data_IF_387840369198
#
_entry.id   IF_387840369198
#
_cell.length_a   1.000
_cell.length_b   1.000
_cell.length_c   1.000
_cell.angle_alpha   90.00
_cell.angle_beta   90.00
_cell.angle_gamma   90.00
#
_symmetry.space_group_name_H-M   'P 1'
#
loop_
_entity.id
_entity.type
_entity.pdbx_description
1 polymer ?
#
# COMPACT_ATOMS: atom_id res chain seq x y z
N UNK A 1 40.15 -2.57 -19.41
CA UNK A 1 40.21 -1.54 -18.64
C UNK A 1 39.32 -1.04 -17.65
N UNK A 2 38.95 -0.60 -18.90
CA UNK A 2 37.38 0.26 -19.34
C UNK A 2 36.35 -0.42 -18.36
N UNK A 3 35.83 -1.53 -19.18
CA UNK A 3 35.06 -3.08 -18.64
C UNK A 3 35.17 -3.26 -17.33
N UNK A 4 36.38 -3.20 -16.94
CA UNK A 4 36.72 -3.79 -15.53
C UNK A 4 36.68 -2.96 -14.26
N UNK A 5 36.68 -1.62 -14.72
CA UNK A 5 35.97 -0.30 -13.72
C UNK A 5 35.06 -0.08 -14.05
N UNK A 6 33.94 -0.04 -14.58
CA UNK A 6 32.27 -0.23 -14.74
C UNK A 6 31.99 -1.00 -14.06
N UNK A 7 32.76 -2.36 -14.09
CA UNK A 7 31.84 -3.68 -13.40
C UNK A 7 32.32 -3.32 -11.75
N UNK A 8 33.38 -2.80 -11.31
CA UNK A 8 34.00 -2.76 -9.62
C UNK A 8 32.85 -1.37 -9.75
N UNK A 9 32.71 -0.23 -10.55
CA UNK A 9 31.64 0.67 -10.06
C UNK A 9 30.19 0.21 -9.49
N UNK A 10 29.75 -0.27 -11.24
CA UNK A 10 28.13 -1.36 -10.87
C UNK A 10 28.37 -1.78 -9.33
N UNK A 11 29.31 -3.20 -8.76
CA UNK A 11 29.02 -3.89 -7.74
C UNK A 11 29.77 -2.75 -6.89
N UNK A 12 29.85 -2.03 -6.52
CA UNK A 12 29.77 -0.78 -4.97
C UNK A 12 28.39 -0.27 -5.16
N UNK A 13 28.47 0.41 -6.61
CA UNK A 13 26.47 1.25 -6.06
C UNK A 13 25.15 0.11 -5.62
N UNK A 14 25.52 -1.26 -5.99
CA UNK A 14 24.75 -2.56 -5.86
C UNK A 14 24.71 -2.72 -4.15
N UNK A 15 26.20 -2.62 -3.48
CA UNK A 15 26.63 -2.39 -2.24
C UNK A 15 25.81 -1.55 -1.54
N UNK A 16 25.86 -0.45 -1.91
CA UNK A 16 25.33 0.88 -1.52
C UNK A 16 23.92 0.65 -1.22
N UNK A 17 23.72 0.39 -2.17
CA UNK A 17 21.86 0.32 -2.12
C UNK A 17 21.58 -0.77 -1.68
N UNK A 18 22.42 -2.15 -1.76
CA UNK A 18 21.52 -2.95 -0.88
C UNK A 18 21.47 -2.74 0.83
N UNK A 19 22.85 -2.05 1.16
CA UNK A 19 23.13 -1.56 2.53
C UNK A 19 21.78 -0.66 2.90
N UNK A 20 21.00 0.54 2.18
CA UNK A 20 19.85 0.93 2.75
C UNK A 20 19.01 0.10 1.91
N UNK A 21 18.62 -0.13 1.23
CA UNK A 21 17.55 -1.30 1.49
C UNK A 21 17.45 -2.07 2.53
N UNK A 22 18.36 -2.76 3.14
CA UNK A 22 18.03 -3.73 4.32
C UNK A 22 18.17 -2.65 5.47
N UNK A 23 18.40 -1.74 5.46
CA UNK A 23 17.91 -1.11 6.68
C UNK A 23 16.66 -0.17 6.35
N UNK A 24 15.77 0.30 5.53
CA UNK A 24 14.41 0.56 5.05
C UNK A 24 13.67 -0.58 4.88
N UNK A 25 14.39 -2.06 4.82
CA UNK A 25 13.52 -2.92 5.59
C UNK A 25 13.29 -3.49 6.76
N UNK A 26 14.16 -3.32 7.91
CA UNK A 26 14.40 -3.10 8.55
C UNK A 26 13.23 -2.05 9.47
N UNK A 27 13.51 -1.02 8.75
CA UNK A 27 12.62 0.35 9.68
C UNK A 27 11.41 0.02 9.24
N UNK A 28 10.94 -0.45 7.99
CA UNK A 28 9.72 -0.96 7.47
C UNK A 28 9.20 -2.13 8.24
N UNK A 29 10.18 -2.95 8.45
CA UNK A 29 9.41 -3.88 9.79
C UNK A 29 9.07 -3.59 10.72
N UNK A 30 9.94 -2.08 11.35
CA UNK A 30 9.49 -1.81 12.68
C UNK A 30 7.84 -1.30 12.85
N UNK A 31 7.91 -0.68 11.34
CA UNK A 31 6.33 0.24 10.99
C UNK A 31 5.29 -0.91 10.94
N UNK A 32 5.52 -1.49 10.25
CA UNK A 32 4.55 -3.09 9.96
C UNK A 32 3.97 -3.48 11.65
N UNK A 33 5.72 -3.25 12.42
CA UNK A 33 5.07 -3.89 13.94
C UNK A 33 3.84 -3.01 14.99
N UNK A 34 3.78 -1.55 14.09
CA UNK A 34 3.07 -0.70 14.86
C UNK A 34 1.42 -0.41 13.82
N UNK A 35 1.08 -1.24 13.19
CA UNK A 35 -0.20 -1.29 12.37
C UNK A 35 -1.29 -2.01 13.78
N UNK A 36 -2.46 -0.88 14.33
CA UNK A 36 -2.82 -1.72 15.25
C UNK A 36 -3.93 -2.73 14.85
N UNK A 37 -4.01 -4.06 15.06
CA UNK A 37 -4.91 -4.85 15.54
C UNK A 37 -6.10 -4.13 16.09
N UNK A 38 -7.17 -3.67 15.11
CA UNK A 38 -8.69 -3.16 15.10
C UNK A 38 -9.79 -4.20 15.77
N UNK A 39 -9.52 -4.75 17.38
CA UNK A 39 -10.71 -5.53 17.31
C UNK A 39 -9.93 -6.88 17.89
N UNK A 40 -10.84 -8.26 18.16
CA UNK A 40 -10.52 -9.21 18.53
C UNK A 40 -9.68 -10.03 17.70
N UNK A 41 -8.40 -10.81 17.64
CA UNK A 41 -8.18 -11.58 17.50
C UNK A 41 -8.66 -12.89 16.18
N UNK A 42 -8.47 -12.84 15.28
CA UNK A 42 -9.19 -13.87 14.51
C UNK A 42 -8.61 -14.99 13.42
N UNK A 43 -8.64 -15.39 12.70
CA UNK A 43 -8.10 -16.45 12.03
C UNK A 43 -7.91 -16.14 10.19
N UNK A 44 -8.74 -14.65 9.63
CA UNK A 44 -8.64 -14.34 8.39
C UNK A 44 -8.88 -12.70 8.86
N UNK A 45 -7.97 -12.10 7.75
CA UNK A 45 -7.06 -11.34 8.38
C UNK A 45 -7.21 -10.03 6.54
N UNK A 46 -7.35 -8.91 7.23
CA UNK A 46 -7.98 -7.70 6.27
C UNK A 46 -7.09 -6.36 6.56
N UNK A 47 -6.65 -5.87 5.70
CA UNK A 47 -6.15 -4.44 6.17
C UNK A 47 -6.75 -3.56 5.45
N UNK A 48 -7.31 -2.83 6.06
CA UNK A 48 -8.15 -1.53 6.33
C UNK A 48 -7.11 0.06 5.66
N UNK A 49 -7.41 0.70 4.61
CA UNK A 49 -6.40 1.95 4.32
C UNK A 49 -7.47 2.59 4.52
N UNK A 50 -7.79 4.41 4.76
CA UNK A 50 -8.24 4.99 5.11
C UNK A 50 -7.83 6.38 4.94
N UNK A 51 -8.46 7.06 3.61
CA UNK A 51 -7.56 7.98 2.65
C UNK A 51 -9.05 9.54 3.52
N UNK A 52 -7.94 9.84 4.61
CA UNK A 52 -8.65 11.37 4.72
C UNK A 52 -8.47 12.32 3.68
N UNK A 53 -9.62 13.40 3.10
CA UNK A 53 -9.42 13.95 2.54
C UNK A 53 -8.44 15.26 2.64
N UNK A 54 -8.17 16.76 1.88
CA UNK A 54 -6.97 17.27 1.83
C UNK A 54 -7.81 18.58 2.25
N UNK A 55 -9.35 18.22 2.34
CA UNK A 55 -9.98 19.79 2.60
C UNK A 55 -9.50 20.72 3.72
N UNK A 56 -9.76 21.80 4.26
CA UNK A 56 -9.68 22.36 5.68
C UNK A 56 -10.30 21.46 6.59
N UNK A 57 -10.28 21.20 8.19
CA UNK A 57 -10.84 20.39 8.65
C UNK A 57 -11.11 19.38 8.77
N UNK A 58 -10.68 18.58 7.67
CA UNK A 58 -11.12 17.14 6.88
C UNK A 58 -10.37 16.34 7.86
N UNK A 59 -9.93 16.19 8.44
CA UNK A 59 -9.28 15.36 10.08
C UNK A 59 -10.02 15.13 10.78
N UNK A 60 -10.41 14.26 11.53
CA UNK A 60 -11.29 14.38 12.83
C UNK A 60 -10.73 13.54 14.13
N UNK A 61 -11.30 14.30 15.37
CA UNK A 61 -10.57 13.60 16.66
C UNK A 61 -11.72 12.62 17.36
N UNK A 62 -12.87 12.31 16.66
CA UNK A 62 -13.59 11.08 16.62
C UNK A 62 -13.57 9.50 16.98
N UNK A 63 -13.99 8.99 17.53
CA UNK A 63 -13.44 7.37 17.59
C UNK A 63 -14.18 7.09 16.18
N UNK A 64 -13.39 6.48 15.33
CA UNK A 64 -13.78 5.86 14.17
C UNK A 64 -14.13 4.47 14.22
N UNK A 65 -15.32 3.87 13.83
CA UNK A 65 -15.42 2.12 13.75
C UNK A 65 -15.86 1.79 11.98
N UNK A 66 -15.63 0.42 11.53
CA UNK A 66 -15.72 0.36 10.12
C UNK A 66 -16.21 -1.17 10.36
N UNK A 67 -17.07 -1.46 9.55
CA UNK A 67 -18.05 -3.04 9.52
C UNK A 67 -17.51 -3.48 8.26
N UNK A 68 -16.88 -4.41 7.75
CA UNK A 68 -17.06 -5.61 6.25
C UNK A 68 -18.09 -5.90 6.18
N UNK A 69 -18.45 -5.97 5.06
CA UNK A 69 -19.72 -6.93 4.22
C UNK A 69 -19.18 -7.91 3.18
N UNK A 70 -19.04 -9.03 3.48
CA UNK A 70 -18.98 -10.41 2.65
C UNK A 70 -20.00 -11.16 2.00
N UNK A 71 -19.44 -12.40 2.05
CA UNK A 71 -20.54 -13.30 2.21
C UNK A 71 -20.41 -13.75 3.96
N UNK A 72 -20.40 -13.10 4.58
CA UNK A 72 -20.34 -12.92 6.45
C UNK A 72 -20.50 -11.53 6.29
N UNK A 73 -20.42 -10.90 7.48
CA UNK A 73 -20.31 -9.49 8.37
C UNK A 73 -19.30 -9.68 9.13
N UNK A 74 -17.95 -8.67 9.15
CA UNK A 74 -17.34 -8.50 9.79
C UNK A 74 -17.74 -8.68 11.75
N UNK A 75 -18.85 -7.51 11.54
CA UNK A 75 -18.95 -6.64 12.42
C UNK A 75 -18.27 -5.52 12.76
N UNK A 76 -18.23 -4.76 13.85
CA UNK A 76 -17.52 -3.57 14.15
C UNK A 76 -16.39 -3.56 14.50
N UNK A 77 -15.73 -2.91 13.87
CA UNK A 77 -14.04 -2.71 14.47
C UNK A 77 -13.24 -1.35 14.33
N UNK A 78 -13.33 -0.87 16.04
CA UNK A 78 -12.98 0.54 16.29
C UNK A 78 -11.46 0.66 15.58
N UNK A 79 -11.39 1.76 14.87
CA UNK A 79 -10.07 1.80 14.32
C UNK A 79 -9.12 2.95 15.11
N UNK A 80 -8.65 2.22 15.98
CA UNK A 80 -7.41 2.99 16.85
C UNK A 80 -6.22 2.82 16.58
N UNK A 81 -5.59 4.12 16.59
CA UNK A 81 -4.07 4.53 16.28
C UNK A 81 -4.25 6.19 16.47
N UNK A 82 -3.05 5.97 16.97
CA UNK A 82 -2.85 7.82 17.68
C UNK A 82 -1.98 8.46 16.65
N UNK A 83 -2.88 9.71 16.36
CA UNK A 83 -2.49 10.73 15.40
C UNK A 83 -2.83 10.18 14.01
N UNK A 84 -4.17 9.34 14.09
CA UNK A 84 -4.57 8.93 12.82
C UNK A 84 -5.82 10.00 12.53
N UNK A 85 -6.51 9.83 11.44
CA UNK A 85 -7.93 10.76 11.09
C UNK A 85 -7.11 11.79 10.45
N UNK A 86 -5.66 12.35 10.10
CA UNK A 86 -5.36 14.00 10.07
C UNK A 86 -5.49 14.14 9.10
N UNK A 87 -5.85 15.16 8.28
CA UNK A 87 -5.74 16.23 6.96
C UNK A 87 -5.14 15.34 5.88
N UNK A 88 -5.37 14.71 5.42
CA UNK A 88 -4.31 14.42 3.74
C UNK A 88 -3.74 12.90 4.30
N UNK A 89 -4.47 12.42 6.11
CA UNK A 89 -3.50 11.45 5.99
C UNK A 89 -3.73 9.91 5.13
N UNK A 90 -2.97 9.15 5.36
CA UNK A 90 -3.50 7.88 4.35
C UNK A 90 -3.25 6.62 6.28
N UNK A 91 -4.11 6.32 6.42
CA UNK A 91 -3.96 5.25 7.58
C UNK A 91 -4.18 3.79 7.24
N UNK A 92 -3.70 3.31 8.02
CA UNK A 92 -3.99 1.73 7.74
C UNK A 92 -3.75 0.75 9.06
N UNK A 93 -4.84 -0.10 8.65
CA UNK A 93 -5.62 -0.70 9.99
C UNK A 93 -5.53 -2.24 9.84
N UNK A 94 -5.30 -3.23 11.05
CA UNK A 94 -5.55 -4.59 10.83
C UNK A 94 -6.89 -4.85 11.04
N UNK A 95 -7.45 -5.44 10.54
CA UNK A 95 -8.50 -6.24 10.93
C UNK A 95 -9.17 -7.84 10.74
N UNK A 96 -9.53 -8.19 11.88
CA UNK A 96 -9.44 -9.85 11.63
C UNK A 96 -10.56 -10.37 12.07
N UNK A 97 -11.19 -11.28 11.42
CA UNK A 97 -12.18 -11.75 11.05
C UNK A 97 -12.06 -13.80 11.71
N UNK A 98 -13.42 -14.42 12.03
CA UNK A 98 -13.11 -15.88 12.52
C UNK A 98 -13.38 -16.45 11.02
N UNK A 99 -13.68 -15.93 10.19
CA UNK A 99 -14.09 -16.70 9.19
C UNK A 99 -13.84 -15.74 7.33
N UNK A 100 -13.03 -16.23 6.57
CA UNK A 100 -13.19 -15.80 5.45
C UNK A 100 -14.74 -14.69 4.92
N UNK A 101 -14.44 -13.60 4.15
CA UNK A 101 -15.37 -12.83 3.92
C UNK A 101 -15.80 -12.80 2.34
N UNK A 102 -15.16 -13.88 1.73
CA UNK A 102 -15.12 -13.66 0.27
C UNK A 102 -14.83 -12.37 -0.48
N UNK A 103 -15.31 -11.86 -1.36
CA UNK A 103 -15.75 -10.94 -2.16
C UNK A 103 -16.58 -9.66 -1.47
N UNK A 104 -15.23 -8.57 -0.63
CA UNK A 104 -15.98 -7.65 0.02
C UNK A 104 -16.60 -6.54 -0.83
N UNK A 105 -17.83 -6.43 -0.89
CA UNK A 105 -19.24 -6.14 -1.11
C UNK A 105 -19.89 -4.36 -1.30
N UNK A 106 -19.59 -4.08 0.71
CA UNK A 106 -20.06 -2.89 0.86
C UNK A 106 -18.90 -3.08 2.18
N UNK A 107 -19.06 -1.62 2.74
CA UNK A 107 -18.80 -1.48 3.82
C UNK A 107 -19.40 -0.43 4.90
N UNK A 108 -19.74 -0.30 5.84
CA UNK A 108 -20.17 0.97 6.33
C UNK A 108 -18.91 1.53 7.75
N UNK A 109 -19.26 2.65 7.24
CA UNK A 109 -17.84 3.28 8.15
C UNK A 109 -18.69 4.42 8.95
N UNK A 110 -18.06 4.99 9.99
CA UNK A 110 -18.95 5.68 10.81
C UNK A 110 -18.32 6.25 12.02
N UNK A 111 -18.42 7.35 13.11
CA UNK A 111 -17.46 8.14 13.84
C UNK A 111 -18.84 8.19 15.09
N UNK A 112 -17.94 8.00 16.11
CA UNK A 112 -18.85 8.64 17.22
C UNK A 112 -19.52 9.76 17.47
N UNK A 113 -18.79 10.59 17.13
CA UNK A 113 -19.06 12.35 16.98
C UNK A 113 -18.75 13.04 18.19
N UNK A 114 -17.64 12.00 18.46
CA UNK A 114 -16.57 13.02 20.14
C UNK A 114 -15.75 13.43 19.85
N UNK A 115 -14.74 14.35 20.45
CA UNK A 115 -13.41 14.99 20.19
C UNK A 115 -14.04 16.84 20.51
N UNK A 116 -12.81 17.28 19.76
CA UNK A 116 -13.15 18.68 19.48
C UNK A 116 -13.31 19.16 17.79
N UNK A 117 -13.08 18.38 17.13
CA UNK A 117 -13.34 18.41 15.76
C UNK A 117 -13.44 17.17 15.30
N UNK A 118 -14.72 16.86 15.59
CA UNK A 118 -15.84 15.38 15.44
C UNK A 118 -15.76 15.46 13.50
N UNK A 119 -16.15 16.01 12.78
CA UNK A 119 -16.16 16.18 11.60
C UNK A 119 -15.17 15.84 10.69
N UNK A 120 -15.32 15.02 9.65
CA UNK A 120 -14.62 14.19 9.10
C UNK A 120 -14.69 14.31 7.35
N UNK A 121 -13.74 14.71 7.06
CA UNK A 121 -13.94 13.90 5.40
C UNK A 121 -12.97 12.98 4.91
N UNK A 122 -14.05 12.06 4.49
CA UNK A 122 -13.40 10.47 3.81
C UNK A 122 -13.36 10.79 2.20
N UNK A 123 -12.10 10.63 2.02
CA UNK A 123 -12.14 10.73 0.09
C UNK A 123 -12.32 9.13 0.34
N UNK A 124 -11.52 7.71 0.42
CA UNK A 124 -11.80 6.87 0.05
C UNK A 124 -11.22 5.62 1.12
N UNK A 125 -11.84 4.35 0.82
CA UNK A 125 -11.05 3.09 2.02
C UNK A 125 -10.62 2.18 0.43
N UNK A 126 -9.27 1.71 1.10
CA UNK A 126 -9.36 0.28 0.27
C UNK A 126 -9.34 -0.79 1.11
N UNK A 127 -9.75 -1.63 0.95
CA UNK A 127 -9.89 -3.14 1.96
C UNK A 127 -8.89 -4.30 0.90
N UNK A 128 -7.87 -4.53 1.61
CA UNK A 128 -7.29 -5.58 1.20
C UNK A 128 -7.32 -6.53 1.96
N UNK A 129 -7.75 -7.79 1.08
CA UNK A 129 -7.18 -9.62 1.35
C UNK A 129 -6.05 -9.59 0.64
N UNK A 130 -4.84 -9.93 1.79
CA UNK A 130 -3.26 -10.39 2.20
C UNK A 130 -3.51 -11.56 1.54
N UNK A 131 -4.37 -12.27 2.02
CA UNK A 131 -4.36 -14.30 1.55
C UNK A 131 -4.55 -14.69 0.27
N UNK A 132 -5.42 -13.41 -0.45
CA UNK A 132 -6.03 -13.45 -2.27
C UNK A 132 -5.40 -12.71 -2.58
N UNK A 133 -4.48 -11.70 -2.48
CA UNK A 133 -4.07 -10.53 -3.13
C UNK A 133 -5.21 -9.46 -3.93
N UNK A 134 -6.28 -9.65 -3.20
CA UNK A 134 -7.30 -8.68 -3.73
C UNK A 134 -7.82 -7.34 -3.11
N UNK A 135 -7.92 -6.66 -3.67
CA UNK A 135 -8.58 -5.04 -3.53
C UNK A 135 -9.72 -5.02 -3.47
N UNK A 136 -10.46 -4.34 -2.96
CA UNK A 136 -11.65 -3.77 -2.80
C UNK A 136 -11.59 -2.13 -2.66
N UNK A 137 -12.67 -1.67 -3.44
CA UNK A 137 -12.29 -0.24 -3.36
C UNK A 137 -13.45 0.65 -3.23
N UNK A 138 -13.67 1.61 -2.11
CA UNK A 138 -15.07 2.08 -1.59
C UNK A 138 -14.69 3.82 -1.63
N UNK A 139 -14.99 4.30 -2.77
CA UNK A 139 -15.11 5.80 -3.04
C UNK A 139 -16.10 6.78 -2.15
N UNK A 140 -15.74 7.53 -1.59
CA UNK A 140 -16.69 8.02 -0.16
C UNK A 140 -16.82 9.70 -0.94
N UNK A 141 -15.64 10.53 -0.69
CA UNK A 141 -15.90 11.97 -1.15
C UNK A 141 -16.44 13.25 -0.56
N UNK A 142 -16.99 12.73 0.64
CA UNK A 142 -17.63 13.37 1.73
C UNK A 142 -17.15 13.08 3.04
N UNK A 143 -18.69 14.26 3.67
CA UNK A 143 -18.11 14.57 4.71
C UNK A 143 -19.34 13.48 5.56
N UNK A 144 -19.02 13.10 6.75
CA UNK A 144 -19.35 12.35 8.00
C UNK A 144 -19.46 13.76 8.86
N UNK A 145 -20.39 14.41 9.11
CA UNK A 145 -20.95 15.20 10.04
C UNK A 145 -22.16 15.31 10.34
N UNK A 146 -22.62 15.90 11.62
CA UNK A 146 -24.00 16.57 12.12
C UNK A 146 -24.10 17.59 11.66
N UNK A 147 -23.16 18.72 11.28
CA UNK A 147 -23.26 19.75 11.28
C UNK A 147 -23.66 20.18 9.21
N UNK A 148 -23.66 19.16 8.65
CA UNK A 148 -23.79 19.48 7.31
C UNK A 148 -24.42 19.44 6.25
N UNK A 149 -25.07 20.77 5.73
CA UNK A 149 -25.84 21.16 5.47
C UNK A 149 -26.75 19.99 4.32
N UNK A 150 -26.33 19.47 3.79
CA UNK A 150 -26.29 18.51 2.36
C UNK A 150 -26.77 17.19 2.60
N UNK A 151 -25.73 17.05 3.92
CA UNK A 151 -26.60 15.77 4.70
C UNK A 151 -25.99 15.22 5.72
N UNK A 152 -26.28 15.40 6.89
CA UNK A 152 -25.64 15.67 8.66
C UNK A 152 -25.96 13.78 9.34
N UNK A 153 -24.91 13.12 8.21
CA UNK A 153 -24.51 11.57 8.86
C UNK A 153 -22.89 11.35 9.26
N UNK A 154 -23.10 11.00 10.55
CA UNK A 154 -22.22 10.59 11.03
C UNK A 154 -21.56 8.85 11.01
N UNK A 155 -22.39 8.34 9.99
CA UNK A 155 -22.01 6.83 9.32
C UNK A 155 -22.32 6.82 7.77
N UNK A 156 -21.54 6.18 7.27
CA UNK A 156 -21.59 5.90 5.68
C UNK A 156 -21.43 4.33 5.28
N UNK A 157 -22.67 4.08 4.55
CA UNK A 157 -22.45 2.39 4.13
C UNK A 157 -22.36 2.74 2.35
N UNK A 158 -21.03 2.09 2.04
CA UNK A 158 -20.70 2.62 0.47
C UNK A 158 -20.33 1.21 -0.27
N UNK A 159 -20.85 0.87 -1.64
CA UNK A 159 -20.39 -0.17 -1.98
C UNK A 159 -19.34 -0.50 -2.92
N UNK A 160 -18.84 -1.59 -3.03
CA UNK A 160 -17.54 -1.27 -3.98
C UNK A 160 -17.24 -0.91 -5.43
N UNK A 161 -16.63 -0.16 -5.72
CA UNK A 161 -16.32 0.20 -6.73
C UNK A 161 -16.61 -0.62 -7.72
N UNK A 162 -16.83 -0.79 -8.67
CA UNK A 162 -16.59 -1.26 -10.44
C UNK A 162 -15.75 -0.73 -11.39
N UNK A 163 -14.73 -1.79 -11.71
CA UNK A 163 -13.93 -1.69 -12.90
C UNK A 163 -13.56 -0.35 -12.94
N UNK A 164 -15.06 -0.12 -13.84
CA UNK A 164 -15.11 1.16 -14.78
C UNK A 164 -15.10 2.32 -13.97
N UNK A 165 -15.47 2.67 -13.07
CA UNK A 165 -15.24 3.72 -11.82
C UNK A 165 -13.80 3.81 -11.63
N UNK A 166 -13.64 2.56 -11.27
CA UNK A 166 -11.89 2.31 -10.78
C UNK A 166 -10.91 2.94 -11.77
N UNK A 167 -10.99 2.73 -12.78
CA UNK A 167 -10.34 3.05 -14.17
C UNK A 167 -10.22 4.58 -14.11
N UNK A 168 -11.29 5.38 -13.87
CA UNK A 168 -11.36 6.65 -13.69
C UNK A 168 -10.60 7.22 -12.62
N UNK A 169 -11.10 6.94 -11.33
CA UNK A 169 -10.38 6.61 -10.13
C UNK A 169 -8.56 6.69 -10.48
N UNK A 170 -8.48 5.94 -10.52
CA UNK A 170 -7.16 5.44 -11.29
C UNK A 170 -6.46 6.08 -11.60
N UNK A 171 -6.49 6.84 -12.66
CA UNK A 171 -5.88 8.08 -13.57
C UNK A 171 -6.36 9.30 -12.89
N UNK A 172 -7.19 9.55 -12.13
CA UNK A 172 -6.97 10.66 -11.32
C UNK A 172 -6.29 10.65 -10.27
N UNK A 173 -5.62 9.41 -9.64
CA UNK A 173 -4.77 9.44 -8.52
C UNK A 173 -3.41 8.52 -8.63
N UNK A 174 -3.18 8.37 -9.91
CA UNK A 174 -1.86 7.57 -9.99
C UNK A 174 -0.81 7.61 -9.19
N UNK A 175 -0.69 9.54 -9.00
CA UNK A 175 0.69 10.09 -8.45
C UNK A 175 0.15 9.91 -6.54
N UNK A 176 -0.55 9.26 -6.33
CA UNK A 176 -0.79 8.92 -5.10
C UNK A 176 -0.71 7.47 -4.17
N UNK A 177 -1.65 6.84 -5.20
CA UNK A 177 -1.60 5.19 -5.01
C UNK A 177 -1.06 4.32 -5.79
N UNK A 178 0.54 4.06 -5.36
CA UNK A 178 0.84 3.10 -6.50
C UNK A 178 1.33 2.00 -4.55
N UNK A 179 0.16 1.83 -4.50
CA UNK A 179 0.66 0.31 -3.20
C UNK A 179 0.53 -1.14 -4.25
N UNK A 180 -0.40 -1.26 -5.05
CA UNK A 180 -0.54 -2.52 -5.44
C UNK A 180 0.39 -2.50 -7.21
N UNK A 181 0.30 -1.38 -8.03
CA UNK A 181 1.25 -1.86 -9.13
C UNK A 181 2.44 -1.62 -9.12
N UNK A 182 3.53 -1.09 -8.09
CA UNK A 182 4.64 -1.14 -7.70
C UNK A 182 5.34 -2.37 -7.48
N UNK A 183 4.42 -3.70 -7.08
CA UNK A 183 4.64 -5.24 -7.11
C UNK A 183 5.08 -5.95 -7.84
N UNK A 184 4.38 -5.88 -9.01
CA UNK A 184 4.70 -6.77 -10.85
C UNK A 184 5.96 -6.16 -11.36
N UNK A 185 6.32 -4.60 -11.30
CA UNK A 185 7.62 -3.98 -11.78
C UNK A 185 9.01 -3.66 -10.91
N UNK A 186 9.74 -5.03 -11.07
CA UNK A 186 11.38 -5.27 -10.70
C UNK A 186 12.03 -3.66 -10.06
N UNK A 187 12.02 -2.94 -10.84
CA UNK A 187 12.87 -1.41 -10.80
C UNK A 187 12.09 -0.74 -10.24
N UNK A 188 10.87 -0.63 -10.28
CA UNK A 188 9.77 0.81 -10.12
C UNK A 188 9.53 0.11 -8.17
N UNK A 189 10.05 -1.16 -7.41
CA UNK A 189 9.48 -1.91 -6.48
C UNK A 189 11.07 -1.57 -5.60
N UNK A 190 12.06 -1.04 -6.27
CA UNK A 190 13.14 -0.46 -5.84
C UNK A 190 13.08 1.07 -4.32
N UNK A 191 12.21 1.82 -4.99
CA UNK A 191 11.56 2.90 -4.28
C UNK A 191 10.84 2.84 -3.34
N UNK A 192 9.91 2.02 -3.67
CA UNK A 192 8.96 1.84 -2.12
C UNK A 192 8.75 -0.25 -1.83
N UNK A 193 8.56 -0.18 -1.04
CA UNK A 193 8.51 -1.51 -0.46
C UNK A 193 7.02 -1.46 0.01
N UNK A 194 5.88 -2.19 -0.41
CA UNK A 194 4.54 -1.91 0.25
C UNK A 194 4.93 -3.23 1.52
N UNK A 195 3.91 -2.76 2.63
CA UNK A 195 4.07 -3.78 3.56
C UNK A 195 3.43 -5.08 3.56
N UNK A 196 3.73 -5.80 2.41
CA UNK A 196 3.14 -7.23 2.36
C UNK A 196 3.68 -7.56 1.04
N UNK A 197 4.97 -6.91 0.50
CA UNK A 197 5.64 -7.77 -0.26
C UNK A 197 6.56 -8.86 0.63
N UNK A 198 6.29 -10.35 0.03
CA UNK A 198 6.71 -11.71 0.35
C UNK A 198 8.61 -11.24 -0.20
N UNK A 199 8.89 -10.60 -1.21
CA UNK A 199 10.42 -10.21 -1.31
C UNK A 199 10.72 -9.11 -1.23
N UNK A 200 11.75 -8.94 -0.33
CA UNK A 200 12.66 -8.23 0.37
C UNK A 200 12.84 -7.07 -0.96
N UNK A 201 13.62 -5.78 -0.34
CA UNK A 201 14.05 -4.72 -1.23
C UNK A 201 15.61 -5.13 -1.43
N UNK A 202 16.02 -5.55 -0.19
CA UNK A 202 17.38 -6.15 -0.48
C UNK A 202 17.61 -7.34 -1.52
N UNK A 203 16.27 -8.40 -1.37
CA UNK A 203 16.39 -9.49 -2.53
C UNK A 203 15.82 -8.61 -4.31
N UNK A 204 15.08 -7.99 -4.03
CA UNK A 204 15.01 -7.11 -5.49
C UNK A 204 16.55 -6.45 -5.78
N UNK A 205 17.23 -6.09 -5.13
CA UNK A 205 18.45 -5.42 -5.62
C UNK A 205 19.38 -6.54 -5.69
N UNK A 206 19.54 -8.04 -4.82
CA UNK A 206 20.45 -8.97 -5.73
C UNK A 206 19.75 -9.29 -6.85
N UNK A 207 18.27 -9.96 -7.42
CA UNK A 207 18.04 -9.85 -8.84
C UNK A 207 18.57 -9.23 -9.29
N UNK A 208 18.28 -7.94 -9.71
CA UNK A 208 18.53 -6.74 -10.53
C UNK A 208 20.22 -6.46 -11.19
N UNK A 209 21.25 -6.91 -9.49
CA UNK A 209 22.37 -6.75 -9.91
C UNK A 209 22.91 -8.58 -10.93
N UNK A 210 22.58 -9.27 -10.55
CA UNK A 210 22.43 -10.22 -10.82
C UNK A 210 22.06 -10.50 -12.56
N UNK A 211 20.72 -10.03 -12.78
CA UNK A 211 20.58 -9.62 -14.43
C UNK A 211 21.44 -9.06 -14.92
N UNK A 212 21.99 -7.60 -14.47
CA UNK A 212 22.97 -7.08 -15.04
C UNK A 212 23.58 -7.18 -15.72
N UNK A 213 24.44 -8.33 -14.42
CA UNK A 213 25.85 -8.14 -14.78
C UNK A 213 26.09 -9.70 -15.58
N UNK A 214 24.80 -10.45 -15.37
CA UNK A 214 25.12 -11.31 -16.13
C UNK A 214 25.07 -11.11 -17.88
N UNK A 215 24.39 -9.83 -17.91
CA UNK A 215 24.32 -9.29 -19.85
C UNK A 215 25.47 -8.73 -19.82
N UNK A 216 26.19 -8.18 -18.91
CA UNK A 216 27.64 -7.34 -19.44
C UNK A 216 28.33 -8.74 -19.51
N UNK A 217 28.00 -10.15 -19.29
CA UNK A 217 29.18 -10.92 -18.92
C UNK A 217 28.66 -11.53 -20.50
N UNK A 218 27.82 -11.85 -20.64
CA UNK A 218 27.32 -12.23 -22.31
C UNK A 218 27.67 -11.43 -22.91
N UNK A 219 27.39 -9.79 -23.29
CA UNK A 219 28.29 -8.90 -24.19
C UNK A 219 29.89 -9.20 -24.18
N UNK A 220 30.24 -9.22 -22.77
CA UNK A 220 31.83 -9.34 -23.12
C UNK A 220 32.54 -10.42 -23.90
N UNK A 221 31.52 -11.86 -23.28
CA UNK A 221 31.68 -13.00 -24.14
C UNK A 221 31.45 -12.94 -25.68
N UNK A 222 30.64 -12.40 -25.92
CA UNK A 222 30.11 -11.99 -27.40
C UNK A 222 31.08 -11.58 -28.12
N UNK A 223 31.70 -10.19 -28.17
CA UNK A 223 32.68 -9.11 -28.52
C UNK A 223 33.91 -9.74 -28.59
N UNK A 224 34.69 -10.79 -27.32
CA UNK A 224 35.56 -11.36 -27.45
C UNK A 224 35.66 -12.45 -28.30
N UNK A 225 34.37 -13.31 -28.25
CA UNK A 225 34.50 -14.37 -29.26
C UNK A 225 34.16 -13.79 -30.51
N UNK A 226 33.65 -12.63 -31.12
CA UNK A 226 33.92 -12.16 -32.77
C UNK A 226 35.23 -11.62 -32.88
N UNK A 227 35.39 -11.16 -31.45
CA UNK A 227 37.09 -10.17 -32.06
C UNK A 227 37.86 -11.18 -32.30
N UNK A 228 37.92 -12.43 -31.97
CA UNK A 228 38.84 -13.25 -32.09
C UNK A 228 39.17 -14.45 -33.50
N UNK A 229 37.56 -14.42 -34.16
CA UNK A 229 37.44 -14.54 -35.25
C UNK A 229 37.98 -13.72 -36.62
N UNK A 230 37.74 -12.68 -36.48
CA UNK A 230 38.04 -11.89 -36.87
C UNK A 230 39.47 -11.72 -37.26
N UNK A 231 40.39 -11.95 -36.31
CA UNK A 231 42.18 -11.94 -36.79
C UNK A 231 42.93 -13.88 -36.94
N UNK A 232 41.83 -14.52 -37.72
CA UNK A 232 42.50 -15.72 -38.46
C UNK A 232 42.22 -15.83 -39.82
#
# INVERSE_FOLDING_TARGET
MVVGIICAALVLIHLLVGLIAHKLDHLDSLRLSQVPLCGRPGLYHYRVLVKTGWRPGAGTTAHVGISLYGVKKSGSHHLQRDGAFQRGSLDQFHVETDDNLGEVWKIRIWHDNTGLDPSWYVQHVVVWDPQTDHMFFFLLDDWLSVDNETNSTVEKEVLACCPEELTLFKRVFTSQLIFGMVDRHLWLSLLERPPHSCFTRGQRVTCSALMLHLYLALGALWYGAVGTVGHR
#
